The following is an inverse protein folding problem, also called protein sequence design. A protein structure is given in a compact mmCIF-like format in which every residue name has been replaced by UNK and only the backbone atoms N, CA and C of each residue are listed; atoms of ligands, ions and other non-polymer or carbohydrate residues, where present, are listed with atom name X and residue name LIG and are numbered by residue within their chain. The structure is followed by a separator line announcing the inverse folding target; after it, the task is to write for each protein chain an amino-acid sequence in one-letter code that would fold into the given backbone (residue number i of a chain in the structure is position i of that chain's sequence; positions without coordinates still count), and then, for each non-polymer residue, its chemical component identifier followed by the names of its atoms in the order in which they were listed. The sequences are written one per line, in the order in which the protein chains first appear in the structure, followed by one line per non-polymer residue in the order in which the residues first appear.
data_IF_003623506486
#
_entry.id   IF_003623506486
#
_cell.length_a   1.000
_cell.length_b   1.000
_cell.length_c   1.000
_cell.angle_alpha   90.00
_cell.angle_beta   90.00
_cell.angle_gamma   90.00
#
_symmetry.space_group_name_H-M   'P 1'
#
loop_
_entity.id
_entity.type
_entity.pdbx_description
1 polymer ?
#
# COMPACT_ATOMS: atom_id res chain seq x y z
N UNK A 1 -32.20 5.51 1.97
CA UNK A 1 -31.23 6.05 3.03
C UNK A 1 -31.09 4.48 3.87
N UNK A 2 -31.68 3.70 4.41
CA UNK A 2 -31.51 2.68 5.20
C UNK A 2 -30.50 1.53 4.13
N UNK A 3 -30.86 1.43 3.15
CA UNK A 3 -29.46 0.78 1.92
C UNK A 3 -28.11 1.18 2.76
N UNK A 4 -27.94 2.95 2.64
CA UNK A 4 -27.06 2.89 2.83
C UNK A 4 -26.01 2.91 4.41
N UNK A 5 -27.05 3.15 5.13
CA UNK A 5 -26.71 3.36 6.47
C UNK A 5 -25.99 1.78 6.71
N UNK A 6 -27.03 0.57 6.31
CA UNK A 6 -26.61 -0.64 6.60
C UNK A 6 -25.51 -1.00 6.20
N UNK A 7 -24.69 -0.22 4.56
CA UNK A 7 -23.91 -0.87 3.77
C UNK A 7 -22.71 -0.14 4.89
N UNK A 8 -22.63 1.04 5.34
CA UNK A 8 -21.88 1.72 5.88
C UNK A 8 -21.39 0.87 7.31
N UNK A 9 -22.58 -0.05 8.25
CA UNK A 9 -22.48 -0.65 9.48
C UNK A 9 -21.58 -1.65 8.84
N UNK A 10 -21.95 -2.18 7.82
CA UNK A 10 -21.31 -3.57 7.37
C UNK A 10 -19.93 -3.44 6.81
N UNK A 11 -19.84 -2.00 6.33
CA UNK A 11 -18.11 -2.10 6.25
C UNK A 11 -17.46 -1.53 7.18
N UNK A 12 -18.00 -1.00 8.50
CA UNK A 12 -17.35 -0.62 9.38
C UNK A 12 -16.93 -2.05 10.13
N UNK A 13 -18.49 -2.74 10.06
CA UNK A 13 -17.56 -4.36 10.57
C UNK A 13 -16.65 -4.78 10.41
N UNK A 14 -16.55 -5.01 8.86
CA UNK A 14 -15.25 -5.31 7.90
C UNK A 14 -13.92 -4.80 8.32
N UNK A 15 -14.04 -3.33 8.45
CA UNK A 15 -13.06 -3.17 9.20
C UNK A 15 -12.33 -3.01 10.34
N UNK A 16 -13.31 -3.61 11.67
CA UNK A 16 -12.84 -3.96 12.96
C UNK A 16 -12.37 -5.30 12.56
N UNK A 17 -12.65 -6.20 11.50
CA UNK A 17 -12.44 -7.45 11.55
C UNK A 17 -10.76 -7.74 11.08
N UNK A 18 -10.86 -6.58 9.77
CA UNK A 18 -9.37 -6.19 9.25
C UNK A 18 -8.46 -5.68 10.08
N UNK A 19 -8.74 -4.93 11.15
CA UNK A 19 -8.19 -4.25 12.55
C UNK A 19 -7.73 -5.22 13.40
N UNK A 20 -8.87 -6.13 13.61
CA UNK A 20 -8.34 -6.86 14.99
C UNK A 20 -7.61 -8.60 14.56
N UNK A 21 -7.81 -8.58 13.10
CA UNK A 21 -6.89 -9.78 12.49
C UNK A 21 -6.83 -10.30 11.38
N UNK A 22 -5.52 -9.78 10.59
CA UNK A 22 -5.30 -9.52 9.01
C UNK A 22 -5.24 -10.37 8.41
N UNK A 23 -5.75 -11.80 8.73
CA UNK A 23 -5.85 -13.19 8.65
C UNK A 23 -7.27 -13.30 7.53
N UNK A 24 -8.12 -12.09 7.48
CA UNK A 24 -9.09 -12.00 6.70
C UNK A 24 -8.77 -11.00 5.48
N UNK A 25 -8.23 -10.66 5.30
CA UNK A 25 -7.88 -9.76 4.42
C UNK A 25 -7.79 -10.06 3.53
N UNK A 26 -7.46 -11.65 2.34
CA UNK A 26 -7.39 -12.02 1.38
C UNK A 26 -9.14 -12.68 1.08
N UNK A 27 -9.53 -13.16 2.45
CA UNK A 27 -11.11 -13.68 2.09
C UNK A 27 -11.68 -12.26 1.89
N UNK A 28 -11.87 -11.58 2.34
CA UNK A 28 -12.59 -10.18 2.34
C UNK A 28 -11.99 -9.42 1.13
N UNK A 29 -10.82 -9.03 0.23
CA UNK A 29 -10.63 -8.44 -0.78
C UNK A 29 -11.32 -9.83 -1.95
N UNK A 30 -11.12 -10.88 -2.07
CA UNK A 30 -11.60 -11.47 -3.09
C UNK A 30 -12.96 -11.85 -3.54
N UNK A 31 -14.12 -10.84 -2.10
CA UNK A 31 -15.51 -10.78 -2.20
C UNK A 31 -15.36 -9.21 -2.41
N UNK A 32 -14.96 -8.39 -2.67
CA UNK A 32 -14.66 -7.05 -3.09
C UNK A 32 -14.46 -6.72 -4.63
N UNK A 33 -15.75 -5.74 -4.63
CA UNK A 33 -15.51 -5.60 -6.24
C UNK A 33 -13.92 -5.23 -6.56
N UNK A 34 -12.84 -5.18 -7.95
CA UNK A 34 -11.91 -4.90 -8.09
C UNK A 34 -10.76 -5.23 -7.01
N UNK A 35 -11.33 -5.89 -5.86
CA UNK A 35 -10.11 -6.55 -4.61
C UNK A 35 -9.50 -5.47 -3.93
N UNK A 36 -10.46 -3.98 -4.04
CA UNK A 36 -10.46 -2.90 -3.76
C UNK A 36 -11.58 -2.70 -2.13
N UNK A 37 -10.80 -2.27 -1.41
CA UNK A 37 -11.44 -1.82 0.22
C UNK A 37 -11.75 -0.03 0.21
N UNK A 38 -11.27 0.66 -0.35
CA UNK A 38 -11.46 2.15 -1.02
C UNK A 38 -12.86 2.35 -1.24
N UNK A 39 -13.65 1.74 -1.88
CA UNK A 39 -15.42 1.60 -1.36
C UNK A 39 -15.56 1.69 -0.11
N UNK A 40 -15.81 0.80 0.93
CA UNK A 40 -15.88 0.91 1.94
C UNK A 40 -15.19 1.98 2.81
N UNK A 41 -14.17 2.37 2.51
CA UNK A 41 -13.79 3.70 3.06
C UNK A 41 -14.30 4.73 3.19
N UNK A 42 -14.97 5.00 1.74
CA UNK A 42 -15.90 5.98 0.99
C UNK A 42 -17.15 5.75 1.58
N UNK A 43 -17.84 4.79 1.85
CA UNK A 43 -18.81 4.57 3.04
C UNK A 43 -18.70 5.14 4.50
N UNK A 44 -17.93 4.96 4.94
CA UNK A 44 -17.33 5.06 6.09
C UNK A 44 -17.33 6.85 6.06
N UNK A 45 -16.56 7.15 5.62
CA UNK A 45 -16.71 8.29 5.15
C UNK A 45 -18.23 9.07 4.86
N UNK A 46 -19.06 8.63 4.36
CA UNK A 46 -20.59 9.11 4.50
C UNK A 46 -21.18 8.93 5.16
N UNK A 47 -20.58 8.05 5.93
CA UNK A 47 -21.39 7.56 7.41
C UNK A 47 -21.15 8.59 8.69
N UNK A 48 -19.87 9.32 8.54
CA UNK A 48 -19.01 10.55 9.55
C UNK A 48 -19.88 11.49 9.32
N UNK A 49 -20.27 11.87 8.16
CA UNK A 49 -20.92 13.32 7.83
C UNK A 49 -22.08 13.09 8.05
N UNK A 50 -22.70 11.77 7.57
CA UNK A 50 -24.39 11.62 8.20
C UNK A 50 -24.49 12.14 9.51
N UNK A 51 -23.48 11.29 10.44
CA UNK A 51 -23.70 11.23 11.63
C UNK A 51 -23.31 12.45 12.31
N UNK A 52 -22.50 13.18 11.75
CA UNK A 52 -22.34 14.85 12.32
C UNK A 52 -23.06 15.87 12.19
N UNK A 53 -24.44 15.01 10.87
CA UNK A 53 -25.85 15.73 10.97
C UNK A 53 -27.13 15.37 11.60
N UNK A 54 -27.01 13.91 11.88
CA UNK A 54 -28.17 13.54 13.18
C UNK A 54 -27.90 13.93 14.33
N UNK A 55 -26.65 13.95 14.90
CA UNK A 55 -26.20 14.06 16.34
C UNK A 55 -24.65 14.79 16.48
N UNK A 56 -25.16 15.86 17.30
CA UNK A 56 -23.98 16.28 17.62
C UNK A 56 -23.03 15.54 18.66
N UNK A 57 -22.10 14.53 17.30
CA UNK A 57 -21.54 13.70 17.90
C UNK A 57 -20.49 13.65 18.79
N UNK A 58 -20.41 13.12 19.79
CA UNK A 58 -19.06 12.70 20.92
C UNK A 58 -18.37 12.30 20.28
N UNK A 59 -17.39 13.31 20.30
CA UNK A 59 -15.88 13.38 19.60
C UNK A 59 -14.90 12.00 19.83
N UNK A 60 -15.18 10.82 20.51
CA UNK A 60 -14.89 9.68 20.55
C UNK A 60 -15.30 8.65 19.72
N UNK A 61 -16.66 8.50 19.44
CA UNK A 61 -16.66 7.70 18.19
C UNK A 61 -16.48 8.03 16.66
N UNK A 62 -16.59 9.01 16.70
CA UNK A 62 -16.12 9.59 15.05
C UNK A 62 -14.43 9.38 14.92
N UNK A 63 -13.40 9.64 16.22
CA UNK A 63 -12.23 9.20 15.73
C UNK A 63 -12.00 7.57 15.34
N UNK A 64 -12.92 7.07 16.26
CA UNK A 64 -12.89 5.57 16.11
C UNK A 64 -13.09 5.21 14.48
N UNK A 65 -14.21 5.74 14.06
CA UNK A 65 -14.30 5.68 12.72
C UNK A 65 -13.42 5.51 11.53
N UNK A 66 -12.80 7.11 12.21
CA UNK A 66 -11.70 7.75 11.33
C UNK A 66 -10.69 6.53 10.97
N UNK A 67 -9.99 6.06 12.54
CA UNK A 67 -9.17 5.00 12.84
C UNK A 67 -9.47 3.33 11.65
N UNK A 68 -10.55 3.07 11.40
CA UNK A 68 -10.97 2.42 10.72
C UNK A 68 -11.26 2.61 9.49
N UNK A 69 -11.35 3.79 8.68
CA UNK A 69 -11.22 4.43 7.45
C UNK A 69 -9.60 4.10 7.04
N UNK A 70 -8.80 4.34 8.03
CA UNK A 70 -7.54 4.33 7.74
C UNK A 70 -7.03 2.89 7.66
N UNK A 71 -7.45 1.98 8.24
CA UNK A 71 -7.19 0.83 8.16
C UNK A 71 -7.54 -0.18 6.94
N UNK A 72 -8.57 0.31 6.47
CA UNK A 72 -8.91 0.34 4.83
C UNK A 72 -8.17 0.50 3.76
N UNK A 73 -7.92 1.65 3.77
CA UNK A 73 -7.09 2.37 3.13
C UNK A 73 -5.69 2.07 2.58
N UNK A 74 -5.28 1.69 3.56
CA UNK A 74 -3.80 0.88 4.43
C UNK A 74 -4.16 -0.68 3.41
N UNK A 75 -5.05 -1.33 3.09
CA UNK A 75 -5.04 -2.45 2.47
C UNK A 75 -4.66 -2.24 1.06
N UNK A 76 -4.78 -0.99 0.64
CA UNK A 76 -4.73 -0.69 -1.03
C UNK A 76 -3.11 -0.37 -1.24
N UNK A 77 -3.06 0.11 -0.43
CA UNK A 77 -1.57 0.24 -0.81
C UNK A 77 -0.77 -0.74 -0.64
N UNK A 78 -0.26 -0.56 -2.18
CA UNK A 78 1.25 -2.09 -2.06
C UNK A 78 2.07 -1.29 -0.86
N UNK A 79 3.21 -2.37 -1.14
CA UNK A 79 4.05 -2.63 0.67
C UNK A 79 4.85 -1.67 -0.45
N UNK A 80 5.57 -0.34 0.04
CA UNK A 80 6.74 0.40 -0.31
C UNK A 80 7.65 -0.67 -0.09
N UNK A 81 8.08 -1.23 -1.15
CA UNK A 81 9.23 -2.41 -1.38
C UNK A 81 10.30 -0.88 -2.16
N UNK A 82 11.36 -0.65 -1.57
CA UNK A 82 12.38 0.15 -1.95
C UNK A 82 12.19 1.11 -3.04
N UNK A 83 12.02 2.79 -2.39
CA UNK A 83 12.62 3.74 -2.84
C UNK A 83 13.75 3.67 -2.46
N UNK A 84 14.83 3.47 -4.01
CA UNK A 84 16.46 3.81 -4.00
C UNK A 84 17.07 5.22 -3.37
N UNK A 85 17.03 5.35 -1.73
CA UNK A 85 17.75 6.32 -1.42
C UNK A 85 18.96 7.23 -2.82
N UNK A 86 18.54 8.28 -3.39
CA UNK A 86 19.10 8.78 -4.08
C UNK A 86 20.75 9.68 -2.49
N UNK A 87 21.64 8.73 -2.64
CA UNK A 87 22.66 9.08 -2.38
C UNK A 87 23.69 10.19 -3.34
N UNK A 88 23.60 11.20 -3.29
CA UNK A 88 24.01 11.86 -4.35
C UNK A 88 25.90 11.49 -3.61
N UNK A 89 26.39 10.98 -4.53
CA UNK A 89 27.75 9.98 -4.13
C UNK A 89 28.51 11.00 -5.25
N UNK A 90 29.38 12.25 -5.14
CA UNK A 90 29.66 13.06 -5.88
C UNK A 90 31.25 11.85 -6.23
N UNK A 91 31.08 11.16 -7.54
CA UNK A 91 32.66 10.85 -7.64
C UNK A 91 33.38 11.27 -8.71
N UNK A 92 34.28 11.99 -8.11
CA UNK A 92 35.52 12.62 -8.35
C UNK A 92 36.28 11.58 -8.72
N UNK A 93 36.29 11.12 -10.43
CA UNK A 93 37.54 11.29 -11.46
C UNK A 93 38.54 11.09 -10.61
N UNK A 94 39.21 9.91 -11.08
CA UNK A 94 41.20 9.89 -10.76
C UNK A 94 41.63 8.64 -10.52
N UNK A 95 42.06 8.03 -12.46
CA UNK A 95 43.19 7.08 -12.52
C UNK A 95 42.87 5.73 -12.80
N UNK A 96 43.63 5.05 -13.72
CA UNK A 96 44.66 3.93 -14.01
C UNK A 96 43.64 2.59 -14.51
N UNK A 97 44.03 2.18 -15.94
CA UNK A 97 44.39 0.80 -15.62
C UNK A 97 45.93 0.44 -16.74
N UNK A 98 46.54 -0.25 -16.11
CA UNK A 98 48.04 -0.62 -16.57
C UNK A 98 47.58 -1.08 -18.20
N UNK A 99 48.44 -0.73 -19.16
CA UNK A 99 48.68 -1.62 -20.37
C UNK A 99 48.80 -2.68 -20.46
N UNK A 100 47.53 -3.50 -21.79
CA UNK A 100 48.11 -4.48 -22.24
C UNK A 100 47.60 -4.34 -24.10
N UNK A 101 48.77 -4.02 -24.51
CA UNK A 101 48.77 -3.93 -26.16
C UNK A 101 49.34 -5.29 -26.83
N UNK A 102 48.24 -5.99 -27.66
CA UNK A 102 48.69 -7.15 -28.03
C UNK A 102 49.90 -7.85 -29.18
N UNK A 103 50.40 -8.84 -28.50
CA UNK A 103 50.96 -9.39 -29.82
C UNK A 103 50.56 -11.40 -30.21
N UNK A 104 50.20 -11.48 -31.26
CA UNK A 104 49.70 -12.60 -31.94
C UNK A 104 50.88 -12.93 -31.77
N UNK A 105 50.92 -14.55 -31.69
CA UNK A 105 51.89 -15.67 -32.79
C UNK A 105 51.24 -17.05 -33.09
N UNK A 106 51.52 -17.25 -34.29
CA UNK A 106 50.92 -18.45 -35.02
C UNK A 106 51.79 -19.73 -34.76
N UNK A 107 51.37 -20.58 -35.14
CA UNK A 107 52.05 -21.71 -35.15
C UNK A 107 52.68 -23.29 -34.60
N UNK A 108 52.83 -24.52 -34.81
CA UNK A 108 52.43 -25.25 -36.01
C UNK A 108 51.78 -26.88 -34.93
N UNK A 109 50.80 -27.24 -35.43
CA UNK A 109 50.91 -28.86 -34.59
C UNK A 109 51.13 -30.01 -36.12
N UNK A 110 51.89 -30.46 -36.08
CA UNK A 110 52.08 -31.74 -36.95
C UNK A 110 52.97 -32.54 -36.53
N UNK A 111 52.22 -34.00 -36.73
CA UNK A 111 52.27 -35.94 -36.20
C UNK A 111 53.79 -35.75 -35.22
#
# INVERSE_FOLDING_TARGET
MEDSVVAAYAALLLGCILQSSPRYTERIRARLPDGKFRPLAIMLAKLLGFLSLAKGVETAGSESILHIVRVLEAQDQPPERDRPSHRSGITSSSACPTTRLAAARKEHHNY
#
